data_IF_523863453562
#
_entry.id   IF_523863453562
#
_cell.length_a   1.000
_cell.length_b   1.000
_cell.length_c   1.000
_cell.angle_alpha   90.00
_cell.angle_beta   90.00
_cell.angle_gamma   90.00
#
_symmetry.space_group_name_H-M   'P 1'
#
loop_
_entity.id
_entity.type
_entity.pdbx_description
1 polymer ?
#
# COMPACT_ATOMS: atom_id res chain seq x y z
N UNK A 1 -11.83 26.71 -4.05
CA UNK A 1 -10.95 25.87 -3.69
C UNK A 1 -11.32 25.12 -4.80
N UNK A 2 -9.19 24.92 -5.23
CA UNK A 2 -9.07 24.14 -6.31
C UNK A 2 -9.30 22.56 -5.89
N UNK A 3 -10.15 22.23 -6.82
CA UNK A 3 -10.29 20.36 -6.65
C UNK A 3 -8.81 20.43 -7.27
N UNK A 4 -8.05 19.51 -6.00
CA UNK A 4 -6.85 19.23 -5.71
C UNK A 4 -7.03 17.87 -5.93
N UNK A 5 -6.75 17.72 -7.09
CA UNK A 5 -6.49 16.04 -8.04
C UNK A 5 -5.65 15.55 -6.90
N UNK A 6 -6.25 14.21 -6.92
CA UNK A 6 -6.10 13.15 -6.23
C UNK A 6 -4.61 12.57 -6.72
N UNK A 7 -3.40 13.11 -5.66
CA UNK A 7 -1.88 13.00 -6.12
C UNK A 7 -1.36 11.19 -5.85
N UNK A 8 -0.56 10.96 -6.48
CA UNK A 8 -0.02 9.75 -6.50
C UNK A 8 0.35 9.26 -4.56
N UNK A 9 0.79 10.09 -4.24
CA UNK A 9 0.93 9.42 -2.50
C UNK A 9 0.04 9.56 -1.74
N UNK A 10 -0.74 10.54 -1.93
CA UNK A 10 -2.37 10.47 -1.76
C UNK A 10 -3.16 8.68 -1.42
N UNK A 11 -2.88 8.36 -2.78
CA UNK A 11 -3.52 7.17 -3.76
C UNK A 11 -2.83 6.22 -2.80
N UNK A 12 -1.05 6.44 -2.87
CA UNK A 12 -0.19 5.38 -1.88
C UNK A 12 -0.53 4.78 -0.13
N UNK A 13 -1.08 6.01 0.44
CA UNK A 13 -0.93 6.49 1.91
C UNK A 13 -3.02 5.76 2.23
N UNK A 14 -4.04 5.79 1.24
CA UNK A 14 -4.99 5.28 1.38
C UNK A 14 -4.62 3.25 0.98
N UNK A 15 -4.20 2.96 0.17
CA UNK A 15 -3.57 1.70 -0.17
C UNK A 15 -2.64 1.21 0.65
N UNK A 16 -1.94 1.81 1.66
CA UNK A 16 -1.13 1.29 2.86
C UNK A 16 -1.95 0.98 3.41
N UNK A 17 -3.03 2.03 4.20
CA UNK A 17 -3.94 1.02 5.23
C UNK A 17 -5.24 0.51 4.87
N UNK A 18 -5.20 0.59 3.49
CA UNK A 18 -6.38 -0.29 3.34
C UNK A 18 -6.00 -1.71 3.02
N UNK A 19 -4.66 -2.07 2.74
CA UNK A 19 -3.82 -3.16 2.57
C UNK A 19 -3.64 -3.50 3.92
N UNK A 20 -3.27 -3.04 4.89
CA UNK A 20 -2.72 -3.35 6.10
C UNK A 20 -4.52 -3.90 6.99
N UNK A 21 -5.29 -3.13 6.61
CA UNK A 21 -6.91 -3.46 7.10
C UNK A 21 -7.56 -4.80 6.32
N UNK A 22 -6.87 -4.96 5.31
CA UNK A 22 -7.57 -6.46 4.48
C UNK A 22 -6.32 -7.16 4.88
N UNK A 23 -5.39 -7.37 5.03
CA UNK A 23 -4.67 -8.15 5.55
C UNK A 23 -3.98 -8.89 4.18
N UNK A 24 -2.97 -7.74 3.24
CA UNK A 24 -2.72 -7.74 2.10
C UNK A 24 -1.36 -8.46 2.68
N UNK A 25 -0.99 -9.36 1.83
CA UNK A 25 0.29 -10.14 2.64
C UNK A 25 1.07 -10.93 1.08
N UNK A 26 0.68 -10.23 0.26
CA UNK A 26 0.97 -10.92 -1.92
C UNK A 26 0.82 -9.76 -2.83
N UNK A 27 1.81 -9.83 -4.02
CA UNK A 27 2.08 -8.64 -4.78
C UNK A 27 0.40 -9.00 -5.35
N UNK A 28 -0.10 -9.86 -5.84
CA UNK A 28 -1.23 -10.13 -6.80
C UNK A 28 -2.28 -9.71 -6.07
N UNK A 29 -2.63 -9.76 -4.04
CA UNK A 29 -3.78 -8.87 -3.76
C UNK A 29 -3.34 -7.63 -3.25
N UNK A 30 -1.98 -6.97 -3.67
CA UNK A 30 -1.70 -5.64 -3.64
C UNK A 30 -2.35 -5.21 -5.09
N UNK A 31 -2.04 -5.78 -6.43
CA UNK A 31 -2.38 -5.05 -7.21
C UNK A 31 -3.90 -5.23 -7.46
N UNK A 32 -4.71 -6.05 -7.06
CA UNK A 32 -5.96 -6.63 -6.84
C UNK A 32 -6.54 -5.13 -6.18
N UNK A 33 -6.46 -4.70 -5.13
CA UNK A 33 -6.41 -3.46 -4.37
C UNK A 33 -5.98 -2.04 -4.93
N UNK A 34 -5.19 -2.32 -5.73
CA UNK A 34 -4.69 -0.73 -6.51
C UNK A 34 -5.77 -0.61 -7.83
N UNK A 35 -5.81 -1.87 -8.39
CA UNK A 35 -7.00 -1.53 -9.58
C UNK A 35 -8.69 -1.24 -8.53
N UNK A 36 -8.47 -2.05 -7.32
CA UNK A 36 -10.08 -1.19 -7.17
C UNK A 36 -10.01 0.75 -6.41
N UNK A 37 -9.30 0.23 -6.02
CA UNK A 37 -8.55 1.98 -5.39
C UNK A 37 -9.01 3.32 -6.29
N UNK A 38 -8.42 2.35 -7.70
CA UNK A 38 -8.28 3.47 -9.12
C UNK A 38 -9.45 3.60 -9.74
N UNK A 39 -9.96 2.53 -9.50
CA UNK A 39 -11.32 2.29 -10.39
C UNK A 39 -12.49 3.17 -9.39
N UNK A 40 -12.97 2.88 -8.29
CA UNK A 40 -13.36 3.72 -6.96
C UNK A 40 -13.36 5.03 -7.44
N UNK A 41 -11.89 5.63 -7.38
CA UNK A 41 -11.97 6.97 -7.59
C UNK A 41 -12.08 7.39 -8.86
N UNK A 42 -12.22 6.97 -9.84
CA UNK A 42 -12.29 6.88 -11.40
C UNK A 42 -13.94 7.43 -11.57
N UNK A 43 -14.44 6.55 -10.60
CA UNK A 43 -16.07 5.79 -10.99
C UNK A 43 -16.99 7.51 -10.14
N UNK A 44 -16.03 7.78 -9.07
CA UNK A 44 -16.92 9.23 -7.92
C UNK A 44 -16.04 10.38 -8.57
N UNK A 45 -15.39 10.41 -10.35
CA UNK A 45 -15.11 11.50 -10.44
C UNK A 45 -13.65 12.21 -9.74
N UNK A 46 -13.19 11.72 -9.12
CA UNK A 46 -12.13 12.53 -8.48
C UNK A 46 -10.60 12.19 -9.19
N UNK A 47 -10.80 11.16 -10.19
CA UNK A 47 -9.66 11.36 -11.19
C UNK A 47 -10.20 11.20 -12.32
N UNK A 48 -9.23 11.87 -13.60
CA UNK A 48 -10.09 12.62 -14.47
C UNK A 48 -9.71 11.58 -15.73
N UNK A 49 -10.40 11.27 -17.15
CA UNK A 49 -10.39 10.40 -18.20
C UNK A 49 -8.98 10.75 -18.81
N UNK A 50 -8.80 12.13 -18.54
CA UNK A 50 -7.43 12.37 -19.33
C UNK A 50 -5.88 12.23 -18.48
N UNK A 51 -6.02 11.87 -17.31
CA UNK A 51 -4.76 11.50 -16.75
C UNK A 51 -4.71 9.82 -17.05
N UNK A 52 -3.01 9.71 -16.93
CA UNK A 52 -2.13 8.48 -17.13
C UNK A 52 -2.67 7.34 -16.61
N UNK A 53 -3.78 6.63 -16.22
CA UNK A 53 -4.76 5.87 -15.45
C UNK A 53 -3.40 4.51 -15.42
N UNK A 54 -3.21 4.30 -16.61
CA UNK A 54 -2.17 3.05 -16.73
C UNK A 54 -1.22 3.19 -15.80
N UNK A 55 -0.15 4.56 -16.69
CA UNK A 55 0.95 4.82 -15.82
C UNK A 55 0.84 5.06 -14.05
N UNK A 56 -0.23 5.29 -13.62
CA UNK A 56 -0.57 5.43 -12.51
C UNK A 56 -0.46 4.39 -11.62
N UNK A 57 -1.55 3.32 -12.24
CA UNK A 57 -1.24 1.73 -11.72
C UNK A 57 -0.20 0.75 -11.73
N UNK A 58 0.94 1.51 -12.65
CA UNK A 58 2.08 0.75 -13.07
C UNK A 58 2.80 0.97 -11.93
N UNK A 59 2.99 2.54 -11.71
CA UNK A 59 3.55 3.13 -10.33
C UNK A 59 3.24 2.57 -9.31
N UNK A 60 1.92 2.42 -8.54
CA UNK A 60 1.62 2.35 -7.79
C UNK A 60 1.84 0.63 -7.34
N UNK A 61 1.63 -0.09 -8.65
CA UNK A 61 1.84 -1.47 -8.10
C UNK A 61 3.54 -1.84 -7.84
N UNK A 62 4.51 -1.25 -8.56
CA UNK A 62 5.52 -1.12 -8.19
C UNK A 62 6.02 -0.19 -6.58
N UNK A 63 5.28 0.29 -6.12
CA UNK A 63 5.29 0.75 -4.55
C UNK A 63 4.97 -0.83 -3.75
N UNK A 64 4.41 -1.86 -4.51
CA UNK A 64 4.64 -3.49 -3.69
C UNK A 64 5.50 -3.44 -2.44
N UNK A 65 7.45 -3.00 -2.96
CA UNK A 65 8.85 -3.81 -2.80
C UNK A 65 8.78 -2.80 -1.37
N UNK A 66 7.82 -1.55 -1.40
CA UNK A 66 8.20 -0.53 -0.70
C UNK A 66 6.82 -1.17 0.99
N UNK A 67 5.91 -0.79 0.87
CA UNK A 67 4.64 -1.45 1.32
C UNK A 67 5.17 -2.56 1.89
N UNK A 68 5.81 -3.81 1.11
CA UNK A 68 6.35 -4.90 1.65
C UNK A 68 7.54 -4.75 2.99
N UNK A 69 8.66 -3.75 2.59
CA UNK A 69 9.31 -3.22 3.52
C UNK A 69 9.24 -2.57 4.83
N UNK A 70 8.03 -1.93 4.50
CA UNK A 70 7.56 -1.00 5.51
C UNK A 70 6.57 -2.00 6.58
N UNK A 71 5.69 -3.10 6.58
CA UNK A 71 5.08 -4.01 6.95
C UNK A 71 5.79 -5.40 7.35
N UNK A 72 6.84 -5.13 6.85
CA UNK A 72 7.77 -6.60 7.43
C UNK A 72 8.67 -6.19 8.22
N UNK A 73 8.94 -4.98 8.78
CA UNK A 73 9.34 -4.35 9.96
C UNK A 73 8.69 -4.62 11.47
N UNK A 74 7.83 -5.66 11.31
CA UNK A 74 7.69 -6.28 13.10
C UNK A 74 7.90 -7.57 12.83
N UNK A 75 9.15 -8.23 12.39
CA UNK A 75 9.89 -9.13 13.09
C UNK A 75 10.95 -8.47 13.87
N UNK A 76 10.70 -8.23 15.41
CA UNK A 76 11.49 -8.26 16.06
C UNK A 76 11.76 -9.80 16.31
N UNK A 77 13.20 -10.23 16.32
CA UNK A 77 13.54 -11.27 17.41
C UNK A 77 13.65 -11.31 18.49
N UNK A 78 12.01 -11.17 19.31
CA UNK A 78 11.94 -11.15 20.77
C UNK A 78 12.14 -12.81 21.30
N UNK A 79 13.62 -13.34 21.33
CA UNK A 79 14.03 -13.90 22.04
C UNK A 79 15.92 -13.71 22.16
N UNK A 80 16.04 -12.99 22.89
CA UNK A 80 17.31 -13.33 23.50
C UNK A 80 17.50 -13.07 24.92
N UNK A 81 16.44 -13.94 25.60
CA UNK A 81 16.63 -14.12 27.21
C UNK A 81 17.67 -15.13 27.87
N UNK A 82 18.86 -14.94 27.90
CA UNK A 82 19.87 -15.18 28.40
C UNK A 82 19.33 -15.96 29.70
N UNK A 83 18.47 -16.74 29.84
CA UNK A 83 18.56 -18.07 30.87
C UNK A 83 19.84 -19.11 31.28
N UNK A 84 21.02 -17.82 31.20
CA UNK A 84 22.23 -18.41 32.41
C UNK A 84 22.08 -18.84 33.18
N UNK A 85 21.51 -20.10 33.52
CA UNK A 85 21.18 -21.19 35.05
C UNK A 85 22.48 -20.80 35.56
N UNK A 86 22.08 -20.43 36.85
CA UNK A 86 23.23 -20.71 37.99
C UNK A 86 23.56 -22.67 37.80
N UNK A 87 25.05 -22.66 37.95
CA UNK A 87 25.79 -23.59 38.90
C UNK A 87 26.89 -23.14 38.75
#
# INVERSE_FOLDING_TARGET
>A
MNLDTLNQDELYNELEDLARRQGVTSQDMWNELVDEVIDSHFNIGELEQDQDLIGLRDDLRAKWDVYQSESGEEVQPLNEDPHTLKR
#
